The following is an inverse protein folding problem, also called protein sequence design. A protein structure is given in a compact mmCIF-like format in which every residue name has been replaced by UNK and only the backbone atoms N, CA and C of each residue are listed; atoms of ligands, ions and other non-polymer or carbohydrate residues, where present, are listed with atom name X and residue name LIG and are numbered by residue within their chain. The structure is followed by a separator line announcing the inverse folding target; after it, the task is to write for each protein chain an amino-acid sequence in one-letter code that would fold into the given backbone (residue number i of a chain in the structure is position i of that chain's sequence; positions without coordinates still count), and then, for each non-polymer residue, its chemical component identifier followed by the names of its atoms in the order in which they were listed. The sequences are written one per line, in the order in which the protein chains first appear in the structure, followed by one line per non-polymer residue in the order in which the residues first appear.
data_IF_033481608087
#
_entry.id   IF_033481608087
#
_cell.length_a   1.000
_cell.length_b   1.000
_cell.length_c   1.000
_cell.angle_alpha   90.00
_cell.angle_beta   90.00
_cell.angle_gamma   90.00
#
_symmetry.space_group_name_H-M   'P 1'
#
loop_
_entity.id
_entity.type
_entity.pdbx_description
1 polymer ?
#
# COMPACT_ATOMS: atom_id res chain seq x y z
N UNK A 1 -5.44 5.76 -16.83
CA UNK A 1 -4.60 5.14 -15.65
C UNK A 1 -5.27 4.02 -14.68
N UNK A 2 -6.78 4.04 -15.05
CA UNK A 2 -7.41 3.00 -13.59
C UNK A 2 -7.29 1.74 -14.93
N UNK A 3 -7.82 1.55 -15.89
CA UNK A 3 -7.76 0.36 -16.98
C UNK A 3 -6.59 -0.33 -16.90
N UNK A 4 -5.06 0.25 -16.31
CA UNK A 4 -3.81 -0.24 -16.81
C UNK A 4 -3.41 -0.75 -14.88
N UNK A 5 -4.31 0.37 -13.78
CA UNK A 5 -4.20 -0.54 -13.09
C UNK A 5 -5.07 -1.81 -12.73
N UNK A 6 -6.33 -1.85 -13.39
CA UNK A 6 -7.46 -3.18 -12.87
C UNK A 6 -6.41 -4.50 -14.10
N UNK A 7 -5.93 -3.71 -14.87
CA UNK A 7 -4.76 -5.22 -15.31
C UNK A 7 -4.09 -5.79 -14.75
N UNK A 8 -3.14 -4.57 -14.23
CA UNK A 8 -2.48 -5.19 -13.53
C UNK A 8 -2.42 -5.95 -12.22
N UNK A 9 -3.98 -5.67 -11.29
CA UNK A 9 -4.44 -6.02 -10.49
C UNK A 9 -4.83 -7.86 -10.60
N UNK A 10 -5.20 -7.43 -12.42
CA UNK A 10 -6.19 -8.47 -12.59
C UNK A 10 -5.12 -9.88 -12.99
N UNK A 11 -3.89 -9.59 -13.25
CA UNK A 11 -2.94 -10.50 -13.56
C UNK A 11 -2.10 -11.13 -12.93
N UNK A 12 -2.04 -9.88 -11.59
CA UNK A 12 -0.86 -10.33 -10.42
C UNK A 12 -2.09 -10.56 -9.19
N UNK A 13 -2.62 -10.18 -8.80
CA UNK A 13 -3.61 -10.20 -7.61
C UNK A 13 -4.83 -11.28 -7.86
N UNK A 14 -5.36 -11.45 -8.67
CA UNK A 14 -6.43 -12.23 -8.75
C UNK A 14 -5.66 -13.79 -8.98
N UNK A 15 -4.76 -13.53 -9.91
CA UNK A 15 -4.33 -14.90 -10.04
C UNK A 15 -3.43 -15.83 -8.90
N UNK A 16 -2.81 -15.02 -8.33
CA UNK A 16 -1.97 -15.39 -7.22
C UNK A 16 -2.99 -15.76 -5.67
N UNK A 17 -3.83 -15.10 -5.65
CA UNK A 17 -4.32 -14.55 -4.45
C UNK A 17 -5.50 -15.76 -4.26
N UNK A 18 -5.21 -16.86 -3.10
CA UNK A 18 -5.93 -18.38 -3.06
C UNK A 18 -7.46 -17.76 -2.90
N UNK A 19 -7.87 -17.03 -2.26
CA UNK A 19 -9.01 -16.79 -1.39
C UNK A 19 -9.98 -16.10 -2.43
N UNK A 20 -9.68 -15.65 -3.70
CA UNK A 20 -10.66 -15.89 -4.95
C UNK A 20 -10.47 -17.13 -5.71
N UNK A 21 -9.61 -18.34 -6.39
CA UNK A 21 -9.69 -19.01 -6.45
C UNK A 21 -10.63 -20.24 -5.95
N UNK A 22 -10.54 -20.36 -4.23
CA UNK A 22 -11.14 -20.86 -3.26
C UNK A 22 -12.65 -20.57 -3.11
N UNK A 23 -12.83 -19.16 -3.75
CA UNK A 23 -14.73 -18.67 -3.78
C UNK A 23 -15.25 -18.86 -4.95
N UNK A 24 -14.38 -19.71 -6.41
CA UNK A 24 -14.60 -19.40 -7.45
C UNK A 24 -15.03 -18.04 -8.09
N UNK A 25 -14.73 -17.08 -7.73
CA UNK A 25 -14.96 -15.81 -8.28
C UNK A 25 -14.21 -15.65 -9.23
N UNK A 26 -15.79 -15.26 -10.53
CA UNK A 26 -15.11 -14.88 -12.05
C UNK A 26 -14.78 -13.53 -11.85
N UNK A 27 -13.49 -13.65 -13.01
CA UNK A 27 -12.62 -12.75 -13.93
C UNK A 27 -13.60 -11.30 -13.31
N UNK A 28 -14.72 -11.28 -14.23
CA UNK A 28 -15.94 -10.10 -14.25
C UNK A 28 -16.25 -9.36 -12.52
N UNK A 29 -16.55 -10.28 -11.76
CA UNK A 29 -16.83 -9.92 -10.90
C UNK A 29 -15.74 -9.82 -9.62
N UNK A 30 -13.96 -10.30 -9.51
CA UNK A 30 -13.23 -9.59 -9.42
C UNK A 30 -12.95 -8.12 -9.85
N UNK A 31 -13.12 -8.08 -11.30
CA UNK A 31 -12.86 -6.34 -11.58
C UNK A 31 -13.84 -5.48 -11.14
N UNK A 32 -15.27 -5.95 -10.68
CA UNK A 32 -15.84 -5.16 -10.54
C UNK A 32 -15.65 -4.65 -8.62
N UNK A 33 -14.97 -5.84 -7.89
CA UNK A 33 -14.86 -5.75 -6.82
C UNK A 33 -13.57 -4.60 -6.46
N UNK A 34 -12.72 -4.79 -7.55
CA UNK A 34 -11.53 -3.72 -7.85
C UNK A 34 -11.86 -2.67 -8.07
N UNK A 35 -13.10 -2.47 -8.77
CA UNK A 35 -13.60 -0.97 -9.21
C UNK A 35 -14.39 -0.10 -8.17
N UNK A 36 -15.01 -1.39 -7.24
CA UNK A 36 -15.33 -0.63 -6.10
C UNK A 36 -14.84 -0.25 -4.95
N UNK A 37 -13.22 -1.05 -4.91
CA UNK A 37 -12.61 -0.48 -4.02
C UNK A 37 -12.01 0.92 -4.58
N UNK A 38 -11.23 1.24 -5.88
CA UNK A 38 -10.60 2.28 -6.44
C UNK A 38 -11.77 3.01 -6.73
N UNK A 39 -13.15 3.09 -6.55
CA UNK A 39 -14.14 4.16 -6.45
C UNK A 39 -14.19 4.82 -4.98
N UNK A 40 -13.74 3.98 -4.23
CA UNK A 40 -14.07 4.56 -2.73
C UNK A 40 -13.32 6.01 -2.32
N UNK A 41 -13.85 6.94 -1.84
CA UNK A 41 -13.51 8.35 -1.60
C UNK A 41 -12.54 7.99 -0.38
N UNK A 42 -12.41 6.98 0.70
CA UNK A 42 -11.57 6.76 1.48
C UNK A 42 -10.41 6.34 1.28
N UNK A 43 -10.30 6.47 0.09
CA UNK A 43 -8.57 5.66 -0.61
C UNK A 43 -7.77 7.00 -0.09
N UNK A 44 -6.83 6.36 0.69
CA UNK A 44 -5.65 7.64 1.03
C UNK A 44 -4.72 7.76 0.09
N UNK A 45 -4.25 9.38 0.12
CA UNK A 45 -3.19 9.45 -0.63
C UNK A 45 -2.22 8.89 -0.26
N UNK A 46 -2.14 7.65 0.51
CA UNK A 46 -0.77 6.87 0.88
C UNK A 46 -0.81 5.67 0.09
N UNK A 47 -1.86 5.51 -1.10
CA UNK A 47 -1.89 4.55 -2.44
C UNK A 47 -1.07 5.38 -3.58
N UNK A 48 -0.16 3.97 -4.28
CA UNK A 48 0.56 4.86 -5.15
C UNK A 48 0.48 4.04 -6.01
N UNK A 49 1.13 4.16 -7.56
CA UNK A 49 1.43 3.01 -8.10
C UNK A 49 3.25 3.23 -8.26
N UNK A 50 3.82 2.44 -8.89
CA UNK A 50 5.05 2.47 -9.32
C UNK A 50 5.39 2.11 -11.06
N UNK A 51 5.49 3.25 -11.75
CA UNK A 51 5.57 3.29 -13.21
C UNK A 51 7.38 2.95 -13.34
N UNK A 52 7.29 1.49 -14.19
CA UNK A 52 8.68 1.61 -14.80
C UNK A 52 8.94 2.67 -15.86
N UNK A 53 9.98 3.97 -16.05
CA UNK A 53 10.13 5.06 -17.11
C UNK A 53 10.50 4.18 -18.52
N UNK A 54 11.32 2.80 -18.26
CA UNK A 54 11.99 2.68 -19.34
C UNK A 54 10.55 1.97 -20.13
N UNK A 55 9.80 0.96 -20.02
CA UNK A 55 8.57 0.08 -20.59
C UNK A 55 7.63 1.36 -20.74
N UNK A 56 7.65 2.78 -19.87
CA UNK A 56 6.19 3.47 -20.04
C UNK A 56 4.95 2.72 -19.15
N UNK A 57 4.74 1.71 -18.42
CA UNK A 57 3.75 1.13 -17.95
C UNK A 57 3.52 0.91 -16.38
N UNK A 58 3.07 0.67 -15.60
CA UNK A 58 2.51 0.61 -14.18
C UNK A 58 3.19 -1.15 -13.89
N UNK A 59 4.19 -1.03 -13.46
CA UNK A 59 4.94 -2.45 -12.75
C UNK A 59 3.71 -2.98 -11.20
N UNK A 60 3.73 -1.72 -10.11
CA UNK A 60 3.39 -1.99 -9.05
C UNK A 60 2.74 -1.42 -8.31
N UNK A 61 1.37 -1.54 -8.06
CA UNK A 61 0.33 -0.68 -7.61
C UNK A 61 0.12 -1.31 -5.57
N UNK A 62 -0.20 -0.50 -4.99
CA UNK A 62 -0.74 -0.32 -3.68
C UNK A 62 -1.75 0.50 -3.51
N UNK A 63 -2.87 0.15 -2.79
CA UNK A 63 -3.77 0.56 -2.62
C UNK A 63 -4.22 0.31 -0.74
N UNK A 64 -4.23 1.92 -0.21
CA UNK A 64 -4.67 1.80 0.94
C UNK A 64 -5.27 3.00 1.29
N UNK A 65 -6.22 2.14 2.92
CA UNK A 65 -7.24 3.27 3.75
C UNK A 65 -7.22 3.16 4.74
N UNK A 66 -7.77 3.87 5.53
CA UNK A 66 -7.79 4.57 6.47
C UNK A 66 -8.38 3.32 7.42
N UNK A 67 -7.54 2.75 9.06
CA UNK A 67 -8.17 1.66 9.47
C UNK A 67 -9.44 1.52 10.37
N UNK A 68 -9.72 3.12 10.61
CA UNK A 68 -10.88 3.21 11.22
C UNK A 68 -12.08 3.20 10.00
N UNK A 69 -11.92 3.02 8.57
CA UNK A 69 -13.13 2.95 8.15
C UNK A 69 -13.22 1.32 7.67
N UNK A 70 -12.66 0.33 8.31
CA UNK A 70 -12.61 -0.98 8.10
C UNK A 70 -13.79 -1.56 9.38
N UNK A 71 -15.09 -1.72 9.17
CA UNK A 71 -16.05 -2.05 9.75
C UNK A 71 -16.63 -3.47 8.90
N UNK A 72 -17.70 -3.96 9.60
CA UNK A 72 -18.29 -5.00 9.73
C UNK A 72 -19.57 -4.54 8.75
N UNK A 73 -19.58 -4.30 7.35
CA UNK A 73 -20.88 -3.50 6.85
C UNK A 73 -21.75 -4.84 6.06
N UNK A 74 -22.85 -5.71 6.48
CA UNK A 74 -23.30 -6.64 6.20
C UNK A 74 -23.53 -6.54 5.04
N UNK A 75 -23.70 -5.61 3.89
CA UNK A 75 -24.47 -5.57 2.79
C UNK A 75 -23.71 -4.42 1.81
N UNK A 76 -22.38 -4.58 2.21
CA UNK A 76 -21.30 -3.22 1.22
C UNK A 76 -21.45 -3.69 -0.32
N UNK A 77 -21.40 -5.28 0.07
CA UNK A 77 -21.00 -5.65 -1.72
C UNK A 77 -22.63 -6.52 -2.06
N UNK A 78 -23.15 -6.28 -3.41
CA UNK A 78 -24.45 -6.74 -4.12
C UNK A 78 -24.12 -8.32 -4.10
N UNK A 79 -22.78 -8.20 -4.55
CA UNK A 79 -22.09 -9.96 -5.41
C UNK A 79 -22.13 -10.65 -3.77
N UNK A 80 -22.55 -11.60 -3.11
CA UNK A 80 -22.02 -12.68 -2.15
C UNK A 80 -20.48 -12.86 -1.87
N UNK A 81 -19.85 -13.45 -2.91
CA UNK A 81 -18.95 -13.55 -2.76
C UNK A 81 -17.83 -12.51 -2.52
N UNK A 82 -18.07 -10.98 -3.01
CA UNK A 82 -16.94 -10.26 -2.66
C UNK A 82 -17.68 -9.86 -1.36
N UNK A 83 -18.75 -9.78 -0.84
CA UNK A 83 -19.07 -9.67 0.68
C UNK A 83 -18.85 -10.60 1.40
N UNK A 84 -18.56 -11.72 1.19
CA UNK A 84 -17.89 -13.03 2.10
C UNK A 84 -16.38 -12.38 1.87
N UNK A 85 -15.69 -12.04 1.16
CA UNK A 85 -14.13 -11.45 1.15
C UNK A 85 -13.48 -10.55 1.90
N UNK A 86 -15.12 -9.36 2.21
CA UNK A 86 -14.84 -8.11 2.56
C UNK A 86 -14.97 -8.52 4.67
N UNK A 87 -16.02 -10.09 4.58
CA UNK A 87 -16.09 -9.92 5.93
C UNK A 87 -15.19 -10.67 6.37
N UNK A 88 -14.11 -11.73 5.59
CA UNK A 88 -13.38 -12.35 6.01
C UNK A 88 -11.87 -11.49 6.23
N UNK A 89 -11.63 -10.43 5.58
CA UNK A 89 -11.00 -9.57 5.74
C UNK A 89 -11.01 -9.06 7.13
N UNK A 90 -12.47 -8.48 7.62
CA UNK A 90 -12.64 -7.91 9.08
C UNK A 90 -12.57 -9.28 10.08
N UNK A 91 -12.51 -10.13 10.06
CA UNK A 91 -12.33 -11.18 10.53
C UNK A 91 -11.38 -11.22 11.34
N UNK A 92 -10.15 -11.13 10.07
CA UNK A 92 -9.18 -11.48 10.65
C UNK A 92 -8.50 -10.36 10.98
N UNK A 93 -8.84 -9.33 11.16
CA UNK A 93 -8.25 -7.67 11.77
C UNK A 93 -9.16 -7.77 12.73
N UNK A 94 -10.61 -8.48 13.33
CA UNK A 94 -11.33 -8.16 14.16
C UNK A 94 -10.74 -7.46 15.45
N UNK A 95 -10.02 -8.36 16.22
CA UNK A 95 -8.85 -7.86 17.48
C UNK A 95 -8.82 -6.46 17.71
N UNK A 96 -8.40 -5.93 16.11
CA UNK A 96 -8.00 -4.85 15.65
C UNK A 96 -8.69 -3.41 15.51
N UNK A 97 -10.24 -4.27 15.01
CA UNK A 97 -11.20 -3.52 14.65
C UNK A 97 -12.02 -2.83 16.04
N UNK A 98 -11.81 -3.98 17.39
CA UNK A 98 -12.37 -3.37 18.28
C UNK A 98 -11.94 -2.49 18.78
N UNK A 99 -10.42 -2.23 18.70
CA UNK A 99 -9.84 -1.11 19.16
C UNK A 99 -10.02 0.17 19.20
N UNK A 100 -11.21 0.52 18.00
CA UNK A 100 -11.16 1.83 17.48
C UNK A 100 -10.09 2.95 17.29
N UNK A 101 -9.42 2.65 16.27
CA UNK A 101 -7.92 3.38 15.94
C UNK A 101 -9.29 4.70 15.83
N UNK A 102 -8.83 5.75 16.44
CA UNK A 102 -8.81 7.29 15.83
C UNK A 102 -8.35 6.89 13.66
N UNK A 103 -9.27 7.74 13.51
CA UNK A 103 -8.30 8.24 12.06
C UNK A 103 -7.16 8.97 11.94
N UNK A 104 -6.71 8.44 11.40
CA UNK A 104 -5.05 8.91 10.82
C UNK A 104 -3.80 8.37 11.86
N UNK A 105 -4.36 7.20 12.41
CA UNK A 105 -3.54 6.40 13.71
C UNK A 105 -3.17 5.26 12.94
N UNK A 106 -4.04 4.78 12.08
CA UNK A 106 -3.93 3.11 11.47
C UNK A 106 -4.46 2.90 10.19
N UNK A 107 -3.68 2.58 9.41
CA UNK A 107 -3.80 2.15 7.64
C UNK A 107 -4.07 0.71 7.49
N UNK A 108 -4.58 0.67 6.44
CA UNK A 108 -4.56 -1.23 6.05
C UNK A 108 -4.52 -1.32 4.37
N UNK A 109 -3.72 -2.48 4.54
CA UNK A 109 -3.64 -2.63 2.70
C UNK A 109 -4.35 -3.38 2.48
N UNK A 110 -5.34 -2.44 1.40
CA UNK A 110 -6.62 -3.09 0.87
C UNK A 110 -6.32 -4.31 -0.09
N UNK A 111 -5.37 -3.85 -1.58
CA UNK A 111 -4.79 -4.16 -2.26
C UNK A 111 -3.47 -3.77 -2.84
N UNK A 112 -2.91 -5.14 -3.11
CA UNK A 112 -0.88 -4.98 -3.59
C UNK A 112 -1.05 -5.67 -4.57
N UNK A 113 -0.72 -5.20 -6.15
CA UNK A 113 -0.66 -6.25 -7.44
C UNK A 113 1.09 -5.85 -8.02
N UNK A 114 1.68 -6.55 -8.47
CA UNK A 114 2.56 -6.26 -9.19
C UNK A 114 2.88 -7.03 -10.72
N UNK A 115 3.70 -6.76 -11.25
CA UNK A 115 3.87 -6.91 -12.56
C UNK A 115 4.63 -8.74 -12.81
N UNK A 116 3.79 -9.87 -13.11
CA UNK A 116 4.17 -10.88 -12.66
C UNK A 116 5.21 -11.45 -14.22
N UNK A 117 5.45 -10.43 -15.43
CA UNK A 117 6.13 -10.90 -16.15
C UNK A 117 7.71 -10.37 -15.90
N UNK A 118 7.65 -9.99 -14.57
CA UNK A 118 8.91 -9.39 -14.06
C UNK A 118 9.93 -10.70 -13.68
N UNK A 119 11.03 -10.35 -13.71
CA UNK A 119 11.95 -12.01 -13.62
C UNK A 119 11.53 -11.86 -11.96
N UNK A 120 12.00 -13.11 -10.83
CA UNK A 120 11.54 -13.08 -9.25
C UNK A 120 12.46 -12.25 -8.68
N UNK A 121 13.67 -12.13 -8.82
CA UNK A 121 13.97 -10.79 -8.18
C UNK A 121 13.51 -9.40 -8.30
N UNK A 122 13.30 -9.38 -9.56
CA UNK A 122 12.62 -7.83 -9.43
C UNK A 122 11.69 -7.73 -8.83
N UNK A 123 10.57 -8.46 -8.97
CA UNK A 123 9.67 -9.02 -8.05
C UNK A 123 9.51 -8.67 -6.74
N UNK A 124 10.46 -9.21 -6.34
CA UNK A 124 11.00 -9.74 -4.93
C UNK A 124 11.47 -7.43 -4.48
N UNK A 125 12.15 -7.14 -5.01
CA UNK A 125 12.73 -5.78 -5.33
C UNK A 125 11.62 -5.15 -4.89
N UNK A 126 10.66 -5.08 -5.85
CA UNK A 126 9.62 -4.33 -6.24
C UNK A 126 8.95 -3.98 -4.43
N UNK A 127 8.27 -5.10 -4.47
CA UNK A 127 7.67 -5.75 -3.33
C UNK A 127 8.08 -4.61 -1.88
N UNK A 128 9.49 -4.98 -1.82
CA UNK A 128 10.43 -4.56 -0.42
C UNK A 128 10.26 -2.78 -0.83
N UNK A 129 10.63 -2.22 -1.93
CA UNK A 129 10.69 -0.82 -2.53
C UNK A 129 9.22 -0.13 -1.77
N UNK A 130 7.83 -0.89 -2.77
CA UNK A 130 6.45 -0.31 -2.21
C UNK A 130 6.20 -0.59 -0.70
N UNK A 131 6.99 -1.48 -0.21
CA UNK A 131 6.70 -1.40 1.52
C UNK A 131 7.05 -0.54 1.92
N UNK A 132 8.69 -0.20 2.00
CA UNK A 132 9.85 0.88 2.52
C UNK A 132 8.93 1.89 2.04
N UNK A 133 8.54 2.48 0.45
CA UNK A 133 7.75 4.00 0.07
C UNK A 133 6.58 3.80 1.21
N UNK A 134 5.39 2.72 1.36
CA UNK A 134 4.84 2.69 2.04
C UNK A 134 4.80 3.09 3.63
N UNK A 135 5.79 2.75 4.19
CA UNK A 135 6.47 2.91 5.57
C UNK A 135 6.72 4.62 5.69
N UNK A 136 7.43 4.71 4.80
CA UNK A 136 7.80 6.38 4.73
C UNK A 136 6.55 7.15 4.67
N UNK A 137 5.88 7.24 3.68
CA UNK A 137 4.45 7.80 3.90
C UNK A 137 3.65 7.62 4.94
N UNK A 138 3.46 6.84 5.41
CA UNK A 138 2.84 6.51 6.80
C UNK A 138 3.55 7.48 7.55
N UNK A 139 4.99 7.63 8.43
CA UNK A 139 5.20 7.88 9.12
C UNK A 139 5.08 10.25 8.92
N UNK A 140 5.44 10.15 7.45
CA UNK A 140 5.20 11.76 7.29
C UNK A 140 3.74 12.02 7.11
N UNK A 141 3.01 11.06 7.03
CA UNK A 141 1.57 11.38 7.91
C UNK A 141 0.89 10.95 9.04
N UNK A 142 1.86 10.78 9.30
CA UNK A 142 1.32 10.94 11.23
C UNK A 142 1.12 9.12 11.85
N UNK A 143 0.93 8.33 10.80
CA UNK A 143 0.43 6.93 11.06
C UNK A 143 1.28 6.22 11.25
N UNK A 144 1.02 5.56 12.64
CA UNK A 144 1.67 4.84 13.64
C UNK A 144 1.84 3.04 13.34
N UNK A 145 0.51 2.51 12.51
CA UNK A 145 0.37 1.11 12.29
C UNK A 145 -0.34 1.04 10.88
N UNK A 146 0.11 -0.25 10.20
CA UNK A 146 -0.59 -0.74 9.09
C UNK A 146 -1.08 -2.13 10.26
N UNK A 147 -2.41 -2.58 9.77
CA UNK A 147 -2.71 -3.13 9.95
C UNK A 147 -3.38 -3.85 8.94
N UNK A 148 -2.97 -5.39 7.91
CA UNK A 148 -3.46 -5.71 7.07
C UNK A 148 -4.04 -6.67 7.09
N UNK A 149 -4.63 -7.71 6.48
CA UNK A 149 -4.82 -8.97 6.10
C UNK A 149 -4.35 -9.19 4.51
N UNK A 150 -3.35 -10.17 4.70
CA UNK A 150 -2.40 -11.25 3.82
C UNK A 150 -2.88 -12.32 3.55
N UNK A 151 -3.26 -12.82 1.87
CA UNK A 151 -3.80 -14.13 1.35
C UNK A 151 -2.44 -14.68 0.52
N UNK A 152 -1.16 -14.21 -0.03
CA UNK A 152 -0.46 -14.59 -0.38
C UNK A 152 0.94 -14.77 0.17
N UNK A 153 1.28 -15.69 0.59
CA UNK A 153 2.45 -16.04 2.08
C UNK A 153 3.86 -15.21 1.32
N UNK A 154 3.86 -15.63 0.22
CA UNK A 154 5.31 -15.40 -0.60
C UNK A 154 5.18 -13.65 -0.21
N UNK A 155 4.11 -12.95 -0.17
CA UNK A 155 4.76 -11.63 -0.48
C UNK A 155 4.33 -11.43 0.91
N UNK A 156 3.74 -11.44 1.97
CA UNK A 156 4.05 -11.46 3.44
C UNK A 156 5.26 -11.95 3.61
N UNK A 157 6.31 -12.90 3.38
CA UNK A 157 7.22 -13.42 3.59
C UNK A 157 8.31 -12.26 3.37
N UNK A 158 8.68 -11.17 2.13
CA UNK A 158 9.32 -10.34 1.52
C UNK A 158 8.44 -9.28 2.49
N UNK A 159 7.59 -9.02 2.84
CA UNK A 159 7.35 -7.81 3.50
C UNK A 159 7.58 -7.42 4.81
N UNK A 160 8.02 -9.18 5.37
CA UNK A 160 8.22 -9.24 7.40
C UNK A 160 10.13 -8.82 7.13
N UNK A 161 10.70 -9.32 5.97
CA UNK A 161 11.87 -8.71 5.97
C UNK A 161 12.45 -7.28 5.81
N UNK A 162 11.16 -5.91 5.17
CA UNK A 162 11.22 -4.78 5.46
C UNK A 162 10.77 -4.21 6.80
N UNK A 163 9.30 -4.51 7.11
CA UNK A 163 8.64 -3.98 8.17
C UNK A 163 8.94 -4.16 9.61
N UNK A 164 9.09 -5.51 9.51
CA UNK A 164 9.32 -6.41 10.67
C UNK A 164 7.48 -6.37 11.39
N UNK A 165 7.13 -7.70 11.90
CA UNK A 165 5.67 -7.98 12.18
C UNK A 165 5.39 -8.66 13.57
N UNK A 166 4.35 -8.26 13.97
CA UNK A 166 3.70 -9.55 14.62
C UNK A 166 2.96 -10.40 13.90
N UNK A 167 3.09 -11.58 13.82
CA UNK A 167 2.29 -12.47 13.06
C UNK A 167 1.12 -13.01 13.71
N UNK A 168 -0.04 -13.41 13.21
CA UNK A 168 -1.25 -14.09 13.65
C UNK A 168 -1.40 -14.24 12.24
N UNK A 169 -1.34 -15.67 12.49
CA UNK A 169 -1.67 -16.88 11.32
C UNK A 169 -3.63 -17.31 12.03
N UNK A 170 -4.19 -16.66 11.07
CA UNK A 170 -5.71 -17.42 10.59
C UNK A 170 -6.08 -18.80 10.00
N UNK A 171 -6.42 -19.53 10.42
CA UNK A 171 -6.82 -20.84 9.64
C UNK A 171 -8.35 -20.36 9.27
N UNK A 172 -8.43 -20.45 7.80
CA UNK A 172 -9.42 -20.26 6.90
C UNK A 172 -10.25 -21.37 6.47
N UNK A 173 -9.53 -22.87 6.44
CA UNK A 173 -9.96 -24.25 6.15
C UNK A 173 -10.98 -24.30 6.57
N UNK A 174 -11.80 -24.22 7.61
CA UNK A 174 -12.78 -24.40 8.34
C UNK A 174 -14.01 -23.24 7.93
N UNK A 175 -13.70 -22.37 7.27
CA UNK A 175 -14.89 -21.60 6.95
C UNK A 175 -15.81 -21.83 5.89
N UNK A 176 -16.82 -21.86 6.26
CA UNK A 176 -18.10 -22.04 4.97
C UNK A 176 -18.21 -21.18 4.10
N UNK A 177 -18.52 -21.57 2.98
CA UNK A 177 -19.70 -20.16 1.97
C UNK A 177 -20.25 -21.52 1.01
N UNK A 178 -21.71 -21.05 1.19
CA UNK A 178 -22.73 -21.74 0.97
C UNK A 178 -22.65 -23.34 1.02
N UNK A 179 -22.09 -23.55 2.17
CA UNK A 179 -22.20 -25.04 2.39
C UNK A 179 -21.31 -25.99 2.21
N UNK A 180 -20.67 -25.52 1.27
CA UNK A 180 -18.95 -25.89 1.03
C UNK A 180 -17.78 -25.40 2.20
N UNK A 181 -16.71 -25.94 1.76
CA UNK A 181 -15.31 -25.24 2.63
C UNK A 181 -14.28 -24.90 1.16
N UNK A 182 -14.77 -23.48 0.71
CA UNK A 182 -13.74 -23.06 -0.12
C UNK A 182 -12.43 -23.19 0.00
N UNK A 183 -12.13 -23.09 1.12
CA UNK A 183 -10.20 -22.88 1.09
C UNK A 183 -9.80 -24.25 1.91
N UNK A 184 -10.04 -25.31 2.07
CA UNK A 184 -9.98 -26.44 2.47
C UNK A 184 -8.76 -26.83 1.75
N UNK A 185 -8.15 -26.55 0.73
CA UNK A 185 -6.30 -27.11 0.04
C UNK A 185 -5.90 -25.74 0.08
N UNK A 186 -6.40 -24.77 1.02
CA UNK A 186 -5.21 -23.61 2.05
C UNK A 186 -4.47 -24.15 2.69
N UNK A 187 -3.34 -24.03 2.70
CA UNK A 187 -2.20 -24.37 3.56
C UNK A 187 -1.93 -22.63 4.43
N UNK A 188 -1.95 -22.51 3.82
CA UNK A 188 -1.23 -20.92 4.58
C UNK A 188 -2.09 -20.12 5.08
N UNK A 189 -3.56 -20.46 5.24
CA UNK A 189 -4.53 -19.43 5.71
C UNK A 189 -4.37 -17.93 5.19
N UNK A 190 -5.16 -17.30 6.00
CA UNK A 190 -5.24 -15.66 6.56
C UNK A 190 -3.82 -15.37 7.20
N UNK A 191 -3.06 -14.34 6.93
CA UNK A 191 -2.11 -13.85 7.45
C UNK A 191 -2.47 -12.32 8.52
N UNK A 192 -2.44 -12.42 9.19
CA UNK A 192 -2.81 -10.57 10.25
C UNK A 192 -1.17 -10.15 10.09
N UNK A 193 -1.17 -9.27 9.06
CA UNK A 193 0.15 -8.56 9.65
C UNK A 193 0.29 -6.98 10.23
N UNK A 194 0.56 -7.08 11.19
CA UNK A 194 1.12 -5.84 12.52
C UNK A 194 2.08 -5.39 12.10
N UNK A 195 2.63 -4.21 11.83
CA UNK A 195 3.88 -3.41 11.99
C UNK A 195 3.62 -2.55 12.71
N UNK A 196 4.28 -1.64 13.55
CA UNK A 196 4.49 -0.67 14.52
C UNK A 196 5.94 0.43 13.78
N UNK A 197 5.30 1.32 13.57
CA UNK A 197 5.91 2.21 12.39
C UNK A 197 7.33 2.84 13.21
N UNK A 198 6.86 3.06 14.64
CA UNK A 198 7.32 3.88 15.42
C UNK A 198 9.10 2.83 16.39
N UNK A 199 8.48 1.31 15.96
CA UNK A 199 9.01 0.54 16.45
C UNK A 199 10.06 0.04 15.03
N UNK A 200 10.04 1.19 14.26
CA UNK A 200 10.73 0.24 12.73
C UNK A 200 11.79 1.16 13.27
N UNK A 201 13.47 0.80 13.01
CA UNK A 201 14.66 1.29 13.23
C UNK A 201 15.05 1.66 12.00
N UNK A 202 14.20 1.03 10.72
CA UNK A 202 14.36 1.88 9.48
C UNK A 202 14.10 3.47 9.55
N UNK A 203 13.36 4.07 9.79
CA UNK A 203 12.82 5.26 10.01
C UNK A 203 14.02 6.19 10.63
N UNK A 204 14.70 5.70 11.86
CA UNK A 204 15.84 5.81 12.23
C UNK A 204 17.31 6.46 11.27
N UNK A 205 17.37 5.78 10.50
CA UNK A 205 18.11 5.40 9.32
C UNK A 205 18.01 6.47 8.02
N UNK A 206 16.44 6.05 7.74
CA UNK A 206 15.87 6.95 6.50
C UNK A 206 16.15 8.70 6.68
N UNK A 207 15.27 9.07 7.94
CA UNK A 207 15.00 9.93 9.00
C UNK A 207 16.36 10.87 9.03
N UNK A 208 17.29 10.20 9.49
CA UNK A 208 18.86 11.25 9.47
C UNK A 208 19.48 11.31 8.29
N UNK A 209 19.06 10.71 7.05
CA UNK A 209 19.58 11.16 5.58
C UNK A 209 18.74 12.33 5.09
N UNK A 210 17.42 12.11 5.36
CA UNK A 210 16.19 13.56 4.70
C UNK A 210 16.27 14.69 6.05
N UNK A 211 16.76 14.49 7.19
CA UNK A 211 17.17 15.65 8.31
C UNK A 211 18.34 16.20 7.73
N UNK A 212 19.49 15.52 7.19
CA UNK A 212 20.60 15.90 7.21
C UNK A 212 20.71 16.51 6.01
N UNK A 213 19.82 16.26 4.96
CA UNK A 213 19.52 16.82 3.26
C UNK A 213 18.97 18.15 4.03
N UNK A 214 17.70 18.27 4.35
CA UNK A 214 16.65 19.30 5.08
C UNK A 214 17.91 20.57 5.67
N UNK A 215 19.03 20.15 6.48
CA UNK A 215 20.21 21.10 7.26
C UNK A 215 21.27 21.54 6.10
N UNK A 216 21.33 20.51 5.09
CA UNK A 216 22.61 20.77 4.53
C UNK A 216 21.85 21.66 3.33
N UNK A 217 20.18 22.01 3.37
CA UNK A 217 20.01 23.00 2.37
C UNK A 217 19.46 24.24 3.13
N UNK A 218 18.86 23.88 4.04
CA UNK A 218 19.61 25.24 5.27
C UNK A 218 20.51 25.68 5.63
N UNK A 219 21.49 25.42 5.47
CA UNK A 219 22.81 26.05 5.87
C UNK A 219 23.32 26.35 4.20
N UNK A 220 23.12 25.50 3.16
CA UNK A 220 23.26 26.10 2.20
C UNK A 220 22.61 27.82 1.57
N UNK A 221 21.34 28.16 1.93
CA UNK A 221 20.72 29.10 1.90
C UNK A 221 20.76 29.69 2.80
N UNK A 222 21.95 29.61 3.74
CA UNK A 222 21.95 30.75 4.79
C UNK A 222 23.29 31.02 4.38
N UNK A 223 24.16 30.16 3.35
CA UNK A 223 25.46 30.40 3.16
C UNK A 223 25.81 32.25 2.30
N UNK A 224 26.35 32.81 3.25
CA UNK A 224 26.48 33.92 2.26
C UNK A 224 26.89 34.35 1.13
N UNK A 225 27.45 33.47 0.25
CA UNK A 225 28.04 33.16 -0.80
C UNK A 225 27.14 33.37 -1.54
N UNK A 226 26.22 32.33 -1.08
CA UNK A 226 24.85 32.10 -2.03
C UNK A 226 24.06 33.26 -2.13
N UNK A 227 23.44 33.74 -0.73
CA UNK A 227 22.86 35.11 -0.44
C UNK A 227 23.63 36.08 -1.68
N UNK A 228 24.99 36.18 -2.34
CA UNK A 228 25.56 37.03 -2.79
C UNK A 228 25.36 37.11 -4.45
N UNK A 229 25.23 35.56 -4.67
CA UNK A 229 24.59 35.06 -6.35
C UNK A 229 23.38 35.43 -5.94
N UNK A 230 22.30 35.10 -5.04
CA UNK A 230 21.05 35.68 -5.74
C UNK A 230 20.90 36.76 -5.93
N UNK A 231 21.44 37.88 -5.31
CA UNK A 231 21.25 39.29 -5.16
C UNK A 231 21.68 40.15 -6.57
N UNK A 232 23.02 39.15 -7.05
CA UNK A 232 23.61 39.47 -8.34
C UNK A 232 22.70 39.38 -9.24
N UNK A 233 22.25 38.10 -9.41
CA UNK A 233 20.92 37.97 -10.25
C UNK A 233 20.01 38.38 -10.65
N UNK A 234 19.23 38.96 -9.20
CA UNK A 234 18.14 39.86 -9.37
C UNK A 234 18.24 41.10 -9.95
N UNK A 235 19.57 42.12 -9.50
CA UNK A 235 20.01 43.03 -10.62
C UNK A 235 20.57 43.05 -11.54
N UNK A 236 20.43 42.01 -12.28
CA UNK A 236 20.74 41.79 -13.84
C UNK A 236 19.14 41.68 -14.88
N UNK A 237 18.06 41.48 -13.55
CA UNK A 237 16.94 41.82 -14.27
C UNK A 237 16.05 42.77 -14.65
N UNK A 238 17.13 44.05 -14.07
CA UNK A 238 16.24 45.44 -14.41
C UNK A 238 17.49 46.26 -15.40
N UNK A 239 17.87 45.57 -16.08
CA UNK A 239 18.94 46.44 -17.16
C UNK A 239 18.81 45.77 -18.72
N UNK A 240 17.54 45.18 -19.12
CA UNK A 240 16.79 44.87 -20.65
C UNK A 240 15.27 44.90 -20.61
N UNK A 241 14.77 46.89 -20.94
CA UNK A 241 13.49 47.06 -21.02
C UNK A 241 14.16 47.95 -21.91
N UNK A 242 14.47 48.02 -23.79
CA UNK A 242 14.56 47.88 -24.83
C UNK A 242 12.85 49.19 -25.32
N UNK A 243 13.28 50.52 -25.16
CA UNK A 243 12.00 51.58 -25.32
C UNK A 243 11.96 51.17 -26.93
N UNK A 244 11.17 51.06 -27.14
CA UNK A 244 10.02 51.26 -28.10
C UNK A 244 9.41 53.00 -28.23
#
# INVERSE_FOLDING_TARGET
MIPQILELITEGYFTLNPVYKGLDMSLKCFQEYVLNILSDKNILNLSFVVIDTSLRRIVGVKIIKDFSLVQNHPNLYGNPKQQFKHNLDCSVMHKYVQKNYPHGVACTQVLMSVDLSLNYQEVVNLIQIMQLQQIKQMYLNGYKKDISALYIKKYFEIITTVAGSIKEKWDIQSLQFNGKYPFLQNQDGAILYVANIDDLILIKNFGENIIKQRRLIEQRSQNPANIRYQKINQNKHELVTPKL
#
